data_IF_070108064656
#
_entry.id   IF_070108064656
#
_cell.length_a   1.000
_cell.length_b   1.000
_cell.length_c   1.000
_cell.angle_alpha   90.00
_cell.angle_beta   90.00
_cell.angle_gamma   90.00
#
_symmetry.space_group_name_H-M   'P 1'
#
loop_
_entity.id
_entity.type
_entity.pdbx_description
1 polymer ?
#
# COMPACT_ATOMS: atom_id res chain seq x y z
N UNK A 1 -6.96 4.87 2.38
CA UNK A 1 -7.04 6.05 2.51
C UNK A 1 -7.67 6.11 3.41
N UNK A 2 -7.54 8.12 3.76
CA UNK A 2 -8.29 8.38 5.34
C UNK A 2 -8.92 9.84 4.75
N UNK A 3 -10.08 9.52 5.03
CA UNK A 3 -10.84 11.09 4.41
C UNK A 3 -11.03 11.92 5.67
N UNK A 4 -10.90 13.23 5.39
CA UNK A 4 -11.15 14.33 6.17
C UNK A 4 -12.13 15.58 6.29
N UNK A 5 -13.10 15.40 6.32
CA UNK A 5 -14.38 16.40 6.08
C UNK A 5 -13.87 17.58 6.51
N UNK A 6 -14.24 18.44 5.66
CA UNK A 6 -13.52 20.07 5.57
C UNK A 6 -12.27 20.72 5.79
N UNK A 7 -11.24 19.45 5.90
CA UNK A 7 -9.51 19.48 5.59
C UNK A 7 -8.68 19.53 4.93
N UNK A 8 -9.43 19.19 3.12
CA UNK A 8 -8.55 19.17 2.04
C UNK A 8 -8.75 17.74 1.65
N UNK A 9 -7.63 17.35 1.11
CA UNK A 9 -7.54 16.01 -0.09
C UNK A 9 -7.33 14.79 0.96
N UNK A 10 -7.80 14.01 1.13
CA UNK A 10 -8.03 12.26 1.97
C UNK A 10 -5.99 12.04 2.05
N UNK A 11 -5.69 11.75 3.32
CA UNK A 11 -4.45 11.50 3.40
C UNK A 11 -4.49 10.25 2.73
N UNK A 12 -3.28 9.58 2.11
CA UNK A 12 -2.80 8.50 1.77
C UNK A 12 -1.33 7.98 2.70
N UNK A 13 -1.52 6.94 3.04
CA UNK A 13 -0.08 6.40 3.56
C UNK A 13 -0.39 4.69 2.74
N UNK A 14 1.19 4.83 2.25
CA UNK A 14 1.50 3.30 2.27
C UNK A 14 2.92 2.78 2.81
N UNK A 15 2.98 1.68 3.26
CA UNK A 15 3.64 0.98 4.05
C UNK A 15 3.81 -0.51 3.50
N UNK A 16 5.02 -0.95 3.52
CA UNK A 16 5.99 -1.99 3.06
C UNK A 16 6.68 -2.57 4.10
N UNK A 17 6.09 -4.26 4.52
CA UNK A 17 7.31 -5.07 5.15
C UNK A 17 7.38 -5.99 4.99
N UNK A 18 8.82 -6.55 5.07
CA UNK A 18 9.28 -7.88 4.90
C UNK A 18 9.35 -8.28 6.17
N UNK A 19 9.04 -9.50 6.38
CA UNK A 19 7.93 -10.40 7.48
C UNK A 19 7.72 -9.04 8.31
N UNK A 20 8.38 -8.94 9.88
CA UNK A 20 8.03 -7.74 10.67
C UNK A 20 8.55 -6.64 10.56
N UNK A 21 9.66 -6.13 9.44
CA UNK A 21 10.35 -5.26 9.28
C UNK A 21 9.45 -4.29 8.30
N UNK A 22 9.39 -3.30 8.60
CA UNK A 22 8.76 -2.13 7.83
C UNK A 22 10.38 -1.83 6.94
N UNK A 23 10.45 -1.76 5.68
CA UNK A 23 11.37 -1.10 4.98
C UNK A 23 11.24 -0.29 3.93
N UNK A 24 9.68 0.26 3.76
CA UNK A 24 9.45 1.22 3.19
C UNK A 24 8.12 2.65 3.41
N UNK A 25 7.94 3.45 3.24
CA UNK A 25 6.89 4.40 3.50
C UNK A 25 6.60 5.37 2.44
N UNK A 26 4.99 5.67 2.25
CA UNK A 26 5.07 7.08 1.87
C UNK A 26 3.74 7.60 2.79
N UNK A 27 4.14 9.06 2.84
CA UNK A 27 2.95 9.81 3.32
C UNK A 27 2.56 10.72 2.53
N UNK A 28 1.56 10.94 2.45
CA UNK A 28 0.91 12.02 1.43
C UNK A 28 0.62 13.28 2.27
N UNK A 29 0.54 13.54 3.87
CA UNK A 29 1.10 15.10 4.37
C UNK A 29 2.10 15.52 4.36
N UNK A 30 3.35 14.37 4.29
CA UNK A 30 4.45 15.03 4.19
C UNK A 30 4.83 15.85 3.36
N UNK A 31 5.64 17.33 3.27
CA UNK A 31 5.99 18.43 2.53
C UNK A 31 6.40 17.84 1.16
N UNK A 32 6.90 16.83 0.83
CA UNK A 32 7.83 16.31 -0.24
C UNK A 32 7.16 14.91 -0.22
N UNK A 33 6.48 14.60 -0.71
CA UNK A 33 5.54 12.86 -0.41
C UNK A 33 6.70 12.32 -1.94
N UNK A 34 7.31 11.00 -1.47
CA UNK A 34 8.13 10.27 -1.76
C UNK A 34 7.99 8.53 -1.15
N UNK A 35 8.70 7.63 -1.90
CA UNK A 35 8.74 6.57 -0.93
C UNK A 35 10.35 6.75 -0.90
N UNK A 36 10.16 6.34 0.97
CA UNK A 36 11.57 6.65 1.64
C UNK A 36 11.68 5.36 2.35
N UNK A 37 12.88 4.66 2.52
CA UNK A 37 13.97 3.85 3.36
C UNK A 37 13.18 3.66 4.82
N UNK A 38 12.79 2.43 5.16
CA UNK A 38 13.15 2.30 6.36
C UNK A 38 13.62 1.54 7.39
N UNK A 39 14.22 0.85 6.48
CA UNK A 39 15.28 -0.34 6.78
C UNK A 39 16.77 -0.39 5.89
N UNK A 40 18.23 -0.59 6.31
CA UNK A 40 19.45 -0.30 6.06
C UNK A 40 19.53 -0.61 4.90
N UNK A 41 19.36 -2.48 4.56
CA UNK A 41 19.50 -3.06 3.54
C UNK A 41 18.73 -2.51 2.19
N UNK A 42 17.35 -1.85 2.59
CA UNK A 42 16.81 -0.88 0.92
C UNK A 42 17.59 0.35 0.85
N UNK A 43 18.74 0.92 1.29
CA UNK A 43 19.37 1.93 1.06
C UNK A 43 20.15 1.90 0.06
N UNK A 44 20.47 0.59 0.02
CA UNK A 44 21.63 0.74 -1.70
C UNK A 44 20.53 0.24 -2.87
N UNK A 45 19.02 1.05 -3.06
CA UNK A 45 18.70 0.85 -4.02
C UNK A 45 18.92 1.93 -4.75
N UNK A 46 18.82 1.92 -6.27
CA UNK A 46 19.47 2.99 -6.74
C UNK A 46 17.85 4.55 -6.70
N UNK A 47 18.26 5.52 -7.63
CA UNK A 47 17.24 6.49 -7.44
C UNK A 47 16.05 6.28 -8.06
N UNK A 48 16.03 5.59 -9.38
CA UNK A 48 15.52 5.33 -10.24
C UNK A 48 14.36 4.19 -9.63
N UNK A 49 14.50 3.13 -8.74
CA UNK A 49 13.71 2.01 -8.22
C UNK A 49 12.72 2.79 -7.19
N UNK A 50 13.45 4.07 -6.34
CA UNK A 50 12.30 5.28 -5.56
C UNK A 50 11.77 6.02 -6.37
N UNK A 51 12.25 5.79 -7.10
CA UNK A 51 11.20 7.11 -8.66
C UNK A 51 10.08 6.44 -9.09
N UNK A 52 10.33 4.92 -9.35
CA UNK A 52 9.03 3.90 -9.93
C UNK A 52 8.22 4.08 -8.74
N UNK A 53 8.83 3.37 -7.42
CA UNK A 53 7.89 2.77 -6.33
C UNK A 53 6.86 4.64 -6.03
N UNK A 54 7.63 5.44 -5.85
CA UNK A 54 7.02 6.82 -5.43
C UNK A 54 6.09 7.30 -6.91
N UNK A 55 6.19 6.84 -8.16
CA UNK A 55 5.22 6.92 -8.72
C UNK A 55 4.24 6.14 -8.59
N UNK A 56 3.99 4.64 -8.51
CA UNK A 56 3.10 3.54 -8.27
C UNK A 56 2.21 3.92 -7.25
N UNK A 57 2.78 4.46 -5.85
CA UNK A 57 1.76 4.59 -5.32
C UNK A 57 1.20 5.73 -5.46
N UNK A 58 1.59 6.71 -5.80
CA UNK A 58 1.04 7.74 -6.45
C UNK A 58 -0.30 7.36 -7.05
N UNK A 59 -0.19 6.49 -8.23
CA UNK A 59 -1.28 5.83 -8.98
C UNK A 59 -2.31 5.64 -8.15
N UNK A 60 -1.90 4.70 -6.97
CA UNK A 60 -2.43 3.90 -5.79
C UNK A 60 -3.22 4.81 -5.50
N UNK A 61 -3.02 5.82 -4.96
CA UNK A 61 -4.01 7.18 -3.98
C UNK A 61 -4.35 7.84 -4.88
N UNK A 62 -3.89 8.02 -6.41
CA UNK A 62 -4.93 8.42 -7.17
C UNK A 62 -6.50 8.11 -7.45
N UNK A 63 -5.88 6.46 -7.69
CA UNK A 63 -7.12 5.54 -7.64
C UNK A 63 -8.06 5.45 -6.77
N UNK A 64 -7.48 5.19 -5.58
CA UNK A 64 -8.35 5.44 -4.11
C UNK A 64 -9.24 6.40 -3.94
N UNK A 65 -8.42 7.79 -4.17
CA UNK A 65 -9.08 9.25 -4.43
C UNK A 65 -10.46 8.99 -5.36
N UNK A 66 -10.25 8.96 -6.04
CA UNK A 66 -11.20 8.69 -7.29
C UNK A 66 -12.51 7.67 -7.22
N UNK A 67 -12.01 6.52 -6.25
CA UNK A 67 -13.04 5.43 -5.57
C UNK A 67 -14.00 5.97 -4.03
N UNK A 68 -12.83 6.53 -3.31
CA UNK A 68 -13.60 7.55 -2.16
C UNK A 68 -14.66 8.78 -2.80
N UNK A 69 -14.55 9.05 -4.06
CA UNK A 69 -15.59 10.28 -4.73
C UNK A 69 -16.31 9.48 -5.31
N UNK A 70 -16.21 8.50 -5.91
CA UNK A 70 -17.59 7.86 -7.25
C UNK A 70 -18.11 6.91 -6.10
N UNK A 71 -17.63 6.12 -4.70
CA UNK A 71 -18.06 5.36 -4.09
C UNK A 71 -18.38 5.39 -2.63
N UNK A 72 -19.13 6.59 -2.17
CA UNK A 72 -19.39 6.84 -0.88
C UNK A 72 -19.93 5.47 0.25
N UNK A 73 -20.21 4.12 -0.43
CA UNK A 73 -20.42 3.22 0.23
C UNK A 73 -19.24 2.17 0.61
N UNK A 74 -18.33 2.26 -0.29
CA UNK A 74 -17.48 0.51 -0.12
C UNK A 74 -16.32 0.45 0.42
N UNK A 75 -14.91 1.25 0.54
CA UNK A 75 -13.27 0.53 0.33
C UNK A 75 -12.29 1.31 0.86
N UNK A 76 -11.43 1.41 2.01
CA UNK A 76 -10.28 2.21 1.77
C UNK A 76 -8.91 1.80 2.53
N UNK A 77 -9.22 0.31 3.09
CA UNK A 77 -7.37 0.01 3.36
C UNK A 77 -7.25 -1.11 2.84
N UNK A 78 -5.88 -1.23 1.62
CA UNK A 78 -5.81 -2.34 1.07
C UNK A 78 -4.55 -2.43 1.63
N UNK A 79 -4.49 -4.19 1.99
CA UNK A 79 -3.67 -4.95 1.90
C UNK A 79 -2.92 -5.55 1.22
N UNK A 80 -1.80 -5.58 0.43
CA UNK A 80 -1.39 -6.40 -0.70
C UNK A 80 -0.17 -7.07 -0.58
N UNK A 81 0.06 -8.19 -0.40
CA UNK A 81 1.43 -9.12 0.23
C UNK A 81 1.30 -10.65 -0.61
N UNK A 82 2.51 -11.07 -0.20
CA UNK A 82 2.84 -12.33 -0.87
C UNK A 82 3.56 -12.79 -0.11
N UNK A 83 3.49 -14.62 -0.01
CA UNK A 83 4.14 -15.25 1.11
C UNK A 83 5.18 -15.66 0.09
N UNK A 84 6.17 -16.05 0.35
CA UNK A 84 7.39 -17.47 -0.09
C UNK A 84 7.77 -18.17 0.52
N UNK A 85 7.94 -19.26 0.03
CA UNK A 85 8.20 -20.82 0.61
C UNK A 85 9.84 -20.31 0.60
N UNK A 86 10.63 -21.59 1.47
CA UNK A 86 11.63 -21.62 1.89
C UNK A 86 12.77 -21.94 0.47
N UNK A 87 11.93 -22.06 -0.50
CA UNK A 87 12.28 -22.42 -2.00
C UNK A 87 12.70 -20.99 -2.67
N UNK A 88 11.74 -20.48 -2.15
CA UNK A 88 11.58 -18.82 -2.84
C UNK A 88 10.63 -18.92 -4.18
N UNK A 89 9.67 -20.09 -3.88
CA UNK A 89 8.49 -19.72 -4.55
C UNK A 89 7.22 -19.21 -4.12
N UNK A 90 6.45 -18.60 -4.59
CA UNK A 90 5.03 -17.97 -4.22
C UNK A 90 4.50 -18.79 -3.65
N UNK A 91 4.03 -19.06 -2.66
CA UNK A 91 2.86 -19.93 -2.11
C UNK A 91 1.61 -19.11 -1.98
N UNK A 92 1.69 -17.65 -1.47
CA UNK A 92 0.16 -17.13 -1.66
C UNK A 92 0.50 -16.06 -1.70
N UNK A 93 -0.85 -15.38 -2.56
CA UNK A 93 -0.81 -13.94 -3.06
C UNK A 93 -2.04 -13.47 -2.43
N UNK A 94 -1.88 -12.86 -0.72
CA UNK A 94 -3.04 -11.93 -0.42
C UNK A 94 -3.60 -10.39 -1.04
N UNK A 95 -4.38 -10.08 -1.15
CA UNK A 95 -4.95 -8.29 -1.16
C UNK A 95 -6.39 -8.57 -0.79
N UNK A 96 -6.21 -7.71 0.49
CA UNK A 96 -7.18 -7.60 1.80
C UNK A 96 -8.07 -5.89 1.42
N UNK A 97 -9.33 -6.12 1.55
CA UNK A 97 -9.45 -4.53 1.83
C UNK A 97 -10.66 -4.39 2.61
N UNK A 98 -10.11 -3.71 3.82
CA UNK A 98 -10.75 -3.28 4.48
C UNK A 98 -11.58 -1.75 4.72
N UNK A 99 -12.14 -1.27 5.47
CA UNK A 99 -12.57 0.03 5.65
C UNK A 99 -13.85 0.10 7.13
N UNK A 100 -13.35 1.11 7.96
CA UNK A 100 -13.09 1.52 9.24
C UNK A 100 -12.85 0.32 9.93
N UNK A 101 -12.16 -0.35 9.79
CA UNK A 101 -11.21 -1.75 10.92
C UNK A 101 -11.92 -2.98 10.52
N UNK A 102 -13.04 -2.61 9.62
CA UNK A 102 -13.70 -4.35 9.30
C UNK A 102 -12.71 -4.62 7.65
N UNK A 103 -13.09 -5.70 7.32
CA UNK A 103 -12.60 -6.66 6.59
C UNK A 103 -13.82 -6.62 5.73
N UNK A 104 -13.98 -6.46 4.20
CA UNK A 104 -14.77 -6.50 3.03
C UNK A 104 -14.71 -7.15 2.11
N UNK A 105 -13.44 -7.19 1.10
CA UNK A 105 -13.22 -7.72 0.08
C UNK A 105 -11.67 -8.54 0.40
N UNK A 106 -11.48 -10.00 0.43
CA UNK A 106 -10.24 -10.56 -0.04
C UNK A 106 -10.15 -11.15 -0.83
N UNK A 107 -8.77 -11.17 -1.73
CA UNK A 107 -8.76 -12.28 -2.63
C UNK A 107 -8.77 -13.81 -2.16
N UNK A 108 -9.43 -15.00 -2.80
CA UNK A 108 -9.73 -16.22 -2.68
C UNK A 108 -8.09 -17.20 -2.05
N UNK A 109 -8.22 -17.53 -0.82
CA UNK A 109 -7.26 -18.42 -0.82
C UNK A 109 -6.58 -19.45 -2.14
N UNK A 110 -7.85 -19.87 -2.96
CA UNK A 110 -7.60 -20.89 -3.78
C UNK A 110 -6.54 -19.91 -5.15
N UNK A 111 -5.98 -19.10 -5.09
CA UNK A 111 -4.36 -18.46 -5.80
C UNK A 111 -3.24 -18.99 -4.98
N UNK A 112 -2.95 -19.39 -3.98
CA UNK A 112 -2.30 -20.27 -3.36
C UNK A 112 -2.30 -21.81 -3.63
N UNK A 113 -1.10 -22.56 -4.58
CA UNK A 113 -0.81 -23.65 -5.01
C UNK A 113 0.17 -24.43 -3.96
#
# INVERSE_FOLDING_TARGET
ALSRPGRGKPRFIAVGHVEDTQFLRLDSDAASPRMEPRAPWVEQEGPEYWEEETRIAKAHAHTDRVNLRTLRSYYNQSQAGCDLGPDGRLLCRCEQFAYDGKDYLALNEDLCS
#
